data_IF_764525692043
#
_entry.id   IF_764525692043
#
_cell.length_a   1.000
_cell.length_b   1.000
_cell.length_c   1.000
_cell.angle_alpha   90.00
_cell.angle_beta   90.00
_cell.angle_gamma   90.00
#
_symmetry.space_group_name_H-M   'P 1'
#
loop_
_entity.id
_entity.type
_entity.pdbx_description
1 polymer ?
#
# COMPACT_ATOMS: atom_id res chain seq x y z
N UNK A 1 20.05 -24.09 23.24
CA UNK A 1 20.12 -24.10 25.01
C UNK A 1 20.38 -26.25 25.04
N UNK A 2 21.07 -26.59 25.40
CA UNK A 2 21.19 -27.95 25.28
C UNK A 2 20.63 -28.19 26.76
N UNK A 3 19.47 -28.99 27.26
CA UNK A 3 18.54 -29.28 27.98
C UNK A 3 19.25 -31.12 28.50
N UNK A 4 19.33 -31.26 29.69
CA UNK A 4 19.42 -32.98 30.08
C UNK A 4 18.20 -33.53 30.18
N UNK A 5 18.14 -34.49 30.07
CA UNK A 5 17.06 -35.48 30.27
C UNK A 5 16.18 -34.97 31.53
N UNK A 6 16.60 -35.04 32.43
CA UNK A 6 16.09 -34.24 33.54
C UNK A 6 15.01 -32.83 33.55
N UNK A 7 16.24 -32.23 32.85
CA UNK A 7 15.20 -30.59 32.64
C UNK A 7 14.13 -30.74 31.57
N UNK A 8 14.41 -31.23 30.77
CA UNK A 8 13.58 -31.44 29.93
C UNK A 8 12.55 -31.61 30.31
N UNK A 9 12.18 -32.79 30.91
CA UNK A 9 10.75 -33.71 31.96
C UNK A 9 10.37 -32.70 32.69
N UNK A 10 11.09 -31.85 33.02
CA UNK A 10 10.42 -30.68 34.15
C UNK A 10 9.58 -29.54 33.45
N UNK A 11 9.88 -28.78 32.41
CA UNK A 11 10.20 -28.24 31.60
C UNK A 11 8.55 -28.68 30.71
N UNK A 12 8.50 -30.06 30.29
CA UNK A 12 7.42 -30.50 29.72
C UNK A 12 6.91 -30.86 30.62
N UNK A 13 6.53 -30.65 31.38
CA UNK A 13 5.45 -31.50 32.88
C UNK A 13 5.15 -29.62 33.08
N UNK A 14 5.84 -28.16 33.53
CA UNK A 14 5.20 -27.35 33.66
C UNK A 14 4.25 -26.71 32.43
N UNK A 15 5.04 -27.23 31.14
CA UNK A 15 3.91 -26.57 30.42
C UNK A 15 2.33 -27.32 30.26
N UNK A 16 2.46 -28.62 30.44
CA UNK A 16 1.32 -29.90 30.22
C UNK A 16 0.75 -29.43 31.89
N UNK A 17 0.35 -29.07 32.64
CA UNK A 17 -0.54 -28.62 33.84
C UNK A 17 -1.27 -30.07 34.35
N UNK A 18 -0.82 -30.67 35.32
CA UNK A 18 -1.84 -31.90 35.72
C UNK A 18 -2.99 -31.45 36.40
N UNK A 19 -3.35 -32.61 37.02
CA UNK A 19 -5.25 -32.49 37.37
C UNK A 19 -5.07 -31.36 38.76
N UNK A 20 -5.84 -30.49 38.60
CA UNK A 20 -5.86 -29.07 39.94
C UNK A 20 -4.97 -28.07 39.71
N UNK A 21 -3.96 -28.09 38.50
CA UNK A 21 -3.58 -26.79 38.04
C UNK A 21 -3.67 -25.76 36.89
N UNK A 22 -5.26 -26.10 36.86
CA UNK A 22 -6.27 -25.49 35.69
C UNK A 22 -5.96 -23.88 35.64
N UNK A 23 -6.09 -23.03 36.82
CA UNK A 23 -5.76 -21.61 36.82
C UNK A 23 -3.88 -21.49 35.96
N UNK A 24 -3.34 -22.00 36.35
CA UNK A 24 -1.88 -22.41 35.66
C UNK A 24 -2.01 -22.65 33.93
N UNK A 25 -2.75 -23.31 33.52
CA UNK A 25 -2.64 -23.24 32.48
C UNK A 25 -3.58 -22.31 31.86
N UNK A 26 -4.51 -21.47 31.95
CA UNK A 26 -5.50 -20.14 31.84
C UNK A 26 -4.53 -19.65 31.29
N UNK A 27 -3.49 -19.11 32.55
CA UNK A 27 -2.19 -17.98 32.27
C UNK A 27 -1.69 -18.24 30.99
N UNK A 28 -0.92 -19.51 31.46
CA UNK A 28 -0.15 -19.78 30.08
C UNK A 28 -0.89 -19.49 28.46
N UNK A 29 -2.56 -20.12 28.58
CA UNK A 29 -3.35 -19.88 27.53
C UNK A 29 -3.25 -18.71 26.92
N UNK A 30 -3.68 -17.75 27.85
CA UNK A 30 -4.23 -16.35 27.36
C UNK A 30 -2.83 -15.73 27.20
N UNK A 31 -1.27 -16.03 27.62
CA UNK A 31 -0.27 -15.50 27.06
C UNK A 31 0.05 -16.05 25.74
N UNK A 32 0.10 -17.18 25.55
CA UNK A 32 -0.37 -17.95 23.76
C UNK A 32 -1.02 -17.28 22.93
N UNK A 33 -2.26 -17.01 23.41
CA UNK A 33 -3.57 -16.35 22.58
C UNK A 33 -2.85 -15.11 22.09
N UNK A 34 -2.38 -14.25 23.54
CA UNK A 34 -1.98 -12.76 22.80
C UNK A 34 -0.71 -12.71 21.65
N UNK A 35 0.11 -13.48 22.21
CA UNK A 35 1.19 -13.74 21.36
C UNK A 35 1.17 -13.68 19.72
N UNK A 36 -0.03 -14.77 19.94
CA UNK A 36 -0.55 -15.27 18.11
C UNK A 36 -1.49 -14.35 17.50
N UNK A 37 -2.26 -13.87 18.39
CA UNK A 37 -3.54 -12.53 17.95
C UNK A 37 -2.34 -11.65 17.67
N UNK A 38 -0.89 -11.00 18.52
CA UNK A 38 -0.47 -9.55 18.10
C UNK A 38 0.69 -9.98 17.05
N UNK A 39 0.79 -11.46 16.41
CA UNK A 39 2.06 -11.91 15.48
C UNK A 39 0.84 -11.90 14.15
N UNK A 40 0.12 -12.49 14.15
CA UNK A 40 -1.09 -12.72 13.45
C UNK A 40 -1.61 -10.98 12.56
N UNK A 41 -1.95 -10.24 13.35
CA UNK A 41 -2.42 -8.75 12.95
C UNK A 41 -1.48 -8.23 12.62
N UNK A 42 -0.20 -8.37 13.20
CA UNK A 42 1.02 -7.25 12.28
C UNK A 42 1.28 -7.96 11.44
N UNK A 43 1.29 -9.21 10.74
CA UNK A 43 0.95 -10.15 9.58
C UNK A 43 0.27 -9.82 8.66
N UNK A 44 -1.09 -9.66 9.28
CA UNK A 44 -2.20 -9.14 8.45
C UNK A 44 -2.21 -7.55 7.83
N UNK A 45 -1.95 -7.26 8.94
CA UNK A 45 -2.12 -5.46 8.35
C UNK A 45 -0.94 -5.05 7.68
N UNK A 46 0.55 -5.40 7.92
CA UNK A 46 1.74 -5.05 7.11
C UNK A 46 1.02 -5.98 5.40
N UNK A 47 0.90 -6.73 5.81
CA UNK A 47 0.44 -7.42 3.98
C UNK A 47 -0.49 -6.90 2.96
N UNK A 48 -1.52 -6.56 3.95
CA UNK A 48 -2.94 -5.50 3.20
C UNK A 48 -2.17 -4.30 2.86
N UNK A 49 -1.38 -3.24 3.84
CA UNK A 49 -0.59 -2.58 3.71
C UNK A 49 0.61 -2.78 2.34
N UNK A 50 1.07 -3.43 2.58
CA UNK A 50 1.83 -3.51 0.98
C UNK A 50 1.21 -3.69 -0.23
N UNK A 51 0.10 -4.72 0.24
CA UNK A 51 -0.82 -5.01 -0.75
C UNK A 51 -1.49 -3.58 -1.53
N UNK A 52 -2.44 -2.89 -0.71
CA UNK A 52 -2.71 -1.52 -1.16
C UNK A 52 -1.37 -0.91 -1.54
N UNK A 53 -0.56 -0.95 -1.21
CA UNK A 53 0.64 0.55 -1.70
C UNK A 53 1.03 -0.16 -3.30
N UNK A 54 1.18 -2.08 -3.20
CA UNK A 54 1.47 -1.78 -4.57
C UNK A 54 0.36 -1.65 -5.79
N UNK A 55 -0.78 -1.81 -5.40
CA UNK A 55 -1.59 -1.66 -6.19
C UNK A 55 -1.80 -0.15 -6.69
N UNK A 56 -1.74 0.61 -5.62
CA UNK A 56 -2.01 2.16 -5.88
C UNK A 56 -0.49 2.20 -6.92
N UNK A 57 -0.14 1.98 -7.06
CA UNK A 57 1.51 2.29 -7.73
C UNK A 57 1.57 1.82 -8.93
N UNK A 58 0.26 0.55 -9.00
CA UNK A 58 0.34 -0.27 -10.48
C UNK A 58 -0.45 1.15 -11.14
N UNK A 59 -1.29 1.30 -10.54
CA UNK A 59 -3.02 2.07 -11.12
C UNK A 59 -1.98 3.77 -11.46
N UNK A 60 -1.48 4.27 -10.59
CA UNK A 60 -1.08 5.51 -11.07
C UNK A 60 -0.05 5.33 -11.99
N UNK A 61 1.14 4.23 -12.16
CA UNK A 61 2.13 4.41 -12.92
C UNK A 61 1.76 3.67 -14.38
N UNK A 62 0.41 2.87 -14.51
CA UNK A 62 -0.16 2.53 -15.74
C UNK A 62 -0.74 3.26 -16.28
N UNK A 63 -0.97 4.49 -15.82
CA UNK A 63 -2.11 5.43 -16.55
C UNK A 63 -1.14 6.72 -16.61
N UNK A 64 -0.17 6.85 -16.37
CA UNK A 64 0.35 8.26 -16.19
C UNK A 64 2.13 8.01 -17.01
N UNK A 65 2.50 7.00 -17.52
CA UNK A 65 3.60 6.63 -17.64
C UNK A 65 4.40 6.34 -16.37
N UNK A 66 6.07 6.25 -16.50
CA UNK A 66 7.06 6.01 -15.52
C UNK A 66 7.76 7.74 -15.46
N UNK A 67 7.67 8.57 -16.00
CA UNK A 67 8.32 9.69 -16.10
C UNK A 67 7.53 10.59 -17.10
N UNK A 68 7.62 11.56 -17.10
CA UNK A 68 7.24 13.12 -17.54
C UNK A 68 8.53 13.76 -18.01
N UNK A 69 8.83 14.18 -19.18
CA UNK A 69 9.35 15.33 -19.54
C UNK A 69 8.53 16.51 -19.72
N UNK A 70 8.52 17.59 -18.86
CA UNK A 70 7.84 18.60 -18.71
C UNK A 70 8.35 20.22 -19.24
N UNK A 71 7.95 20.66 -20.08
CA UNK A 71 8.21 22.12 -20.69
C UNK A 71 7.96 22.70 -19.69
N UNK A 72 8.75 23.99 -19.53
CA UNK A 72 8.87 25.16 -18.57
C UNK A 72 7.41 26.12 -19.14
N UNK A 73 6.77 26.50 -17.95
CA UNK A 73 5.57 27.00 -17.83
C UNK A 73 4.76 25.84 -18.80
N UNK A 74 4.65 24.95 -18.74
CA UNK A 74 3.82 23.66 -19.71
C UNK A 74 4.04 23.88 -20.98
N UNK A 75 4.72 24.59 -21.89
CA UNK A 75 5.30 24.09 -22.82
C UNK A 75 6.55 23.84 -23.86
N UNK A 76 6.68 23.36 -24.87
CA UNK A 76 7.68 22.55 -25.28
C UNK A 76 7.73 22.47 -26.84
N UNK A 77 8.54 23.86 -27.24
CA UNK A 77 7.79 23.71 -28.48
C UNK A 77 8.93 22.58 -29.51
N UNK A 78 10.21 21.98 -29.12
CA UNK A 78 11.43 21.20 -29.63
C UNK A 78 10.80 19.70 -29.31
N UNK A 79 9.45 19.59 -28.78
CA UNK A 79 9.12 18.55 -28.69
C UNK A 79 9.34 17.46 -29.74
N UNK A 80 9.12 17.44 -30.86
CA UNK A 80 9.94 16.35 -32.07
C UNK A 80 10.69 15.84 -31.67
N UNK A 81 12.30 17.03 -31.26
CA UNK A 81 13.51 16.29 -30.76
C UNK A 81 13.70 15.51 -29.12
N UNK A 82 13.19 16.11 -28.91
CA UNK A 82 13.34 15.60 -27.12
C UNK A 82 12.44 14.27 -26.92
N UNK A 83 11.23 14.38 -28.21
CA UNK A 83 10.59 12.52 -27.99
C UNK A 83 11.16 11.62 -28.83
N UNK A 84 12.77 12.16 -30.23
CA UNK A 84 13.46 11.34 -30.56
C UNK A 84 14.68 11.40 -29.83
N UNK A 85 15.12 11.81 -29.03
CA UNK A 85 15.95 11.43 -27.91
C UNK A 85 15.39 10.75 -26.85
N UNK A 86 14.44 10.64 -26.52
CA UNK A 86 13.79 9.45 -25.33
C UNK A 86 13.74 8.34 -26.07
N UNK A 87 13.12 8.39 -27.37
CA UNK A 87 13.01 6.96 -28.16
C UNK A 87 14.88 6.45 -28.36
N UNK A 88 15.63 7.20 -28.56
CA UNK A 88 16.94 6.64 -28.18
C UNK A 88 17.55 5.99 -27.58
N UNK A 89 17.05 6.88 -25.97
CA UNK A 89 17.63 6.21 -24.72
C UNK A 89 17.33 4.94 -24.24
N UNK A 90 18.64 4.20 -24.37
CA UNK A 90 17.93 2.58 -23.62
C UNK A 90 17.51 2.54 -22.43
N UNK A 91 16.28 1.11 -22.90
CA UNK A 91 15.28 0.96 -21.66
C UNK A 91 14.32 1.74 -21.39
N UNK A 92 13.38 3.10 -22.50
CA UNK A 92 12.53 3.85 -22.88
C UNK A 92 11.67 2.70 -23.68
N UNK A 93 10.20 2.56 -23.51
CA UNK A 93 9.99 1.63 -24.32
C UNK A 93 8.53 2.32 -25.37
N UNK A 94 8.69 3.33 -24.90
CA UNK A 94 7.81 4.61 -25.27
C UNK A 94 7.85 5.96 -24.85
N UNK A 95 7.86 6.92 -25.72
CA UNK A 95 7.89 8.23 -25.70
C UNK A 95 6.32 9.20 -26.53
N UNK A 96 5.54 8.84 -25.73
CA UNK A 96 4.38 9.94 -26.15
C UNK A 96 4.23 11.69 -26.22
N UNK A 97 3.98 12.76 -27.02
CA UNK A 97 3.76 14.08 -26.57
C UNK A 97 2.04 13.80 -26.18
N UNK A 98 2.22 14.65 -24.70
CA UNK A 98 0.75 15.08 -24.55
C UNK A 98 0.46 16.58 -23.88
N UNK A 99 -0.54 16.94 -24.03
CA UNK A 99 -1.03 17.97 -23.59
C UNK A 99 -2.21 17.64 -22.43
N UNK A 100 -1.68 18.19 -21.51
CA UNK A 100 -2.74 17.92 -20.26
C UNK A 100 -2.84 19.63 -19.37
N UNK A 101 -4.14 19.77 -19.41
CA UNK A 101 -4.50 20.80 -18.57
C UNK A 101 -6.23 20.92 -18.29
N UNK A 102 -5.84 21.20 -16.97
CA UNK A 102 -7.00 21.60 -16.14
C UNK A 102 -7.96 22.39 -16.36
N UNK A 103 -9.18 22.09 -16.21
CA UNK A 103 -10.07 23.35 -17.10
C UNK A 103 -11.55 22.44 -17.06
N UNK A 104 -12.71 23.92 -17.12
CA UNK A 104 -14.21 23.65 -16.71
C UNK A 104 -14.57 22.63 -18.08
N UNK A 105 -15.34 21.80 -17.77
CA UNK A 105 -16.54 21.40 -18.89
C UNK A 105 -17.65 21.46 -18.12
N UNK A 106 -18.64 21.92 -19.06
CA UNK A 106 -19.71 21.94 -19.15
C UNK A 106 -21.15 21.51 -20.02
N UNK A 107 -22.04 21.39 -19.40
CA UNK A 107 -23.49 20.91 -20.30
C UNK A 107 -25.25 20.74 -19.89
N UNK A 108 -25.64 21.71 -20.26
CA UNK A 108 -26.85 21.88 -20.02
C UNK A 108 -26.66 22.76 -18.71
N UNK A 109 -26.35 23.19 -18.27
CA UNK A 109 -26.54 24.04 -16.79
C UNK A 109 -25.31 23.50 -15.91
N UNK A 110 -24.81 22.21 -15.70
CA UNK A 110 -24.04 21.47 -15.05
C UNK A 110 -22.66 21.84 -15.32
N UNK A 111 -21.78 21.82 -14.27
CA UNK A 111 -20.21 22.43 -14.38
C UNK A 111 -19.48 21.61 -13.46
N UNK A 112 -18.50 20.93 -14.21
CA UNK A 112 -17.31 19.63 -13.64
C UNK A 112 -16.16 20.42 -14.11
N UNK A 113 -14.90 20.43 -12.88
CA UNK A 113 -13.71 20.20 -13.41
C UNK A 113 -13.04 19.31 -14.01
N UNK A 114 -12.69 19.18 -15.36
CA UNK A 114 -12.09 18.35 -16.67
C UNK A 114 -10.39 18.45 -16.59
N UNK A 115 -9.66 17.47 -16.82
CA UNK A 115 -8.39 17.17 -17.58
C UNK A 115 -8.51 17.00 -18.80
N UNK A 116 -8.30 18.14 -19.31
CA UNK A 116 -8.41 17.65 -21.50
C UNK A 116 -6.62 16.92 -21.16
N UNK A 117 -7.12 15.93 -21.98
CA UNK A 117 -5.52 14.66 -22.24
C UNK A 117 -5.65 15.27 -23.74
N UNK A 118 -4.73 15.98 -24.56
CA UNK A 118 -4.17 15.94 -25.64
C UNK A 118 -3.40 15.37 -26.50
N UNK A 119 -3.75 13.98 -27.38
CA UNK A 119 -2.50 13.42 -27.62
C UNK A 119 -2.79 12.94 -28.98
N UNK A 120 -1.27 12.31 -29.59
CA UNK A 120 -1.63 11.60 -31.01
C UNK A 120 -2.52 10.94 -31.43
N UNK A 121 -3.51 10.71 -32.26
CA UNK A 121 -4.28 9.85 -32.46
C UNK A 121 -4.00 8.34 -32.82
N UNK A 122 -2.96 8.05 -32.93
CA UNK A 122 -2.15 6.99 -32.90
C UNK A 122 -2.03 6.31 -31.95
N UNK A 123 -1.29 7.20 -30.56
CA UNK A 123 -1.46 7.07 -28.91
C UNK A 123 -2.34 6.26 -28.64
N UNK A 124 -3.66 7.44 -28.80
CA UNK A 124 -5.29 7.26 -28.12
C UNK A 124 -5.13 5.29 -28.43
N UNK A 125 -5.56 5.60 -29.85
CA UNK A 125 -5.70 3.98 -30.31
C UNK A 125 -4.74 2.68 -29.82
N UNK A 126 -3.10 3.20 -29.79
CA UNK A 126 -2.49 2.20 -29.72
C UNK A 126 -2.87 1.81 -28.15
N UNK A 127 -3.10 2.81 -27.41
CA UNK A 127 -3.13 2.43 -25.66
C UNK A 127 -4.26 1.65 -25.41
N UNK A 128 -3.69 0.66 -24.77
CA UNK A 128 -4.71 -0.43 -24.24
C UNK A 128 -5.37 -0.26 -22.94
N UNK A 129 -5.43 0.92 -22.21
CA UNK A 129 -6.03 1.19 -20.98
C UNK A 129 -7.55 1.59 -21.69
N UNK A 130 -7.18 2.86 -22.74
CA UNK A 130 -8.53 2.87 -23.10
C UNK A 130 -9.01 2.56 -24.56
N UNK A 131 -7.99 1.52 -25.08
CA UNK A 131 -8.96 0.73 -26.59
C UNK A 131 -10.24 -0.56 -25.80
N UNK A 132 -9.08 -1.02 -24.18
CA UNK A 132 -9.67 -2.42 -24.24
C UNK A 132 -10.98 -1.94 -22.93
N UNK A 133 -11.77 -0.73 -22.59
CA UNK A 133 -12.35 0.08 -21.43
C UNK A 133 -13.63 1.02 -22.37
N UNK A 134 -13.80 1.31 -23.97
CA UNK A 134 -14.76 1.56 -24.44
C UNK A 134 -15.99 0.79 -24.09
N UNK A 135 -17.20 1.66 -23.21
CA UNK A 135 -18.57 1.68 -22.68
C UNK A 135 -19.02 1.90 -23.96
N UNK A 136 -19.26 3.13 -24.71
CA UNK A 136 -19.86 3.36 -25.25
C UNK A 136 -19.36 4.40 -26.55
N UNK A 137 -19.95 4.21 -27.81
CA UNK A 137 -19.29 5.22 -28.90
C UNK A 137 -18.28 3.91 -29.78
N UNK A 138 -17.35 5.11 -30.20
CA UNK A 138 -15.70 4.69 -30.76
C UNK A 138 -14.56 5.78 -30.76
N UNK A 139 -13.37 5.36 -30.25
CA UNK A 139 -12.13 6.29 -30.11
C UNK A 139 -11.63 6.41 -31.64
N UNK A 140 -12.16 5.96 -32.88
CA UNK A 140 -11.82 5.76 -34.03
C UNK A 140 -12.17 7.64 -34.73
N UNK A 141 -13.61 7.54 -34.11
CA UNK A 141 -14.22 8.99 -34.54
C UNK A 141 -13.14 10.30 -34.04
N UNK A 142 -12.05 9.84 -33.11
CA UNK A 142 -11.00 11.35 -33.27
C UNK A 142 -10.59 11.52 -33.94
N UNK A 143 -11.11 12.20 -34.89
CA UNK A 143 -9.98 12.88 -35.70
C UNK A 143 -9.68 14.13 -35.68
N UNK A 144 -8.49 14.45 -35.81
CA UNK A 144 -8.06 16.08 -36.24
C UNK A 144 -8.60 16.93 -37.37
N UNK A 145 -9.11 17.86 -36.27
CA UNK A 145 -10.19 18.98 -36.81
C UNK A 145 -11.62 18.60 -36.86
N UNK A 146 -12.26 17.08 -36.27
CA UNK A 146 -13.71 16.74 -36.52
C UNK A 146 -14.38 17.57 -35.16
N UNK A 147 -13.73 18.41 -34.35
CA UNK A 147 -14.89 18.34 -32.95
C UNK A 147 -14.83 17.27 -32.24
N UNK A 148 -14.75 16.33 -32.12
CA UNK A 148 -15.00 14.95 -31.14
C UNK A 148 -14.20 14.89 -30.34
N UNK A 149 -14.64 14.63 -28.89
CA UNK A 149 -13.95 13.92 -27.28
C UNK A 149 -14.33 13.08 -27.34
N UNK A 150 -13.92 11.93 -26.46
CA UNK A 150 -14.32 11.12 -25.78
C UNK A 150 -13.98 12.10 -24.26
N UNK A 151 -14.86 10.92 -23.24
CA UNK A 151 -14.80 11.56 -21.65
C UNK A 151 -14.77 10.28 -21.25
N UNK A 152 -14.59 9.93 -19.88
CA UNK A 152 -14.51 9.18 -18.99
C UNK A 152 -16.49 9.00 -18.38
N UNK A 153 -16.37 7.72 -18.18
CA UNK A 153 -18.20 7.52 -17.75
C UNK A 153 -18.55 8.25 -16.65
N UNK A 154 -17.92 8.03 -15.39
CA UNK A 154 -18.64 8.91 -14.33
C UNK A 154 -18.54 10.49 -14.43
N UNK A 155 -17.85 11.22 -15.41
CA UNK A 155 -17.86 12.70 -16.32
C UNK A 155 -18.94 12.62 -16.79
N UNK A 156 -19.27 11.92 -17.47
CA UNK A 156 -20.33 11.31 -18.59
C UNK A 156 -22.13 11.47 -17.62
N UNK A 157 -22.08 10.72 -16.73
CA UNK A 157 -22.85 10.64 -15.39
C UNK A 157 -23.00 11.68 -14.71
N UNK A 158 -22.04 12.31 -14.33
CA UNK A 158 -22.23 14.02 -13.59
C UNK A 158 -22.89 14.90 -14.86
N UNK A 159 -22.66 14.99 -15.67
CA UNK A 159 -23.08 16.03 -16.55
C UNK A 159 -24.32 15.64 -17.42
N UNK A 160 -24.41 14.27 -17.21
CA UNK A 160 -25.64 14.35 -18.04
C UNK A 160 -25.94 13.58 -19.66
N UNK A 161 -24.20 13.95 -19.96
CA UNK A 161 -24.32 13.42 -21.73
C UNK A 161 -23.96 12.24 -22.16
N UNK A 162 -24.90 12.07 -22.78
CA UNK A 162 -24.49 10.68 -23.66
C UNK A 162 -23.39 10.98 -24.90
N UNK A 163 -23.08 9.64 -25.94
CA UNK A 163 -22.57 9.73 -27.40
C UNK A 163 -23.33 10.42 -27.79
N UNK A 164 -22.94 11.57 -28.81
CA UNK A 164 -23.37 12.09 -29.41
C UNK A 164 -24.16 13.39 -28.78
N UNK A 165 -24.22 13.64 -27.72
CA UNK A 165 -24.07 15.12 -26.84
C UNK A 165 -22.82 15.86 -27.24
N UNK A 166 -23.00 17.40 -26.76
CA UNK A 166 -22.32 18.18 -26.78
C UNK A 166 -21.33 18.24 -25.07
N UNK A 167 -20.30 18.37 -24.96
CA UNK A 167 -19.77 19.25 -23.78
C UNK A 167 -18.72 20.89 -23.97
N UNK A 168 -19.44 21.62 -23.43
CA UNK A 168 -18.24 22.83 -23.73
C UNK A 168 -17.27 22.99 -22.60
N UNK A 169 -15.74 23.46 -23.39
CA UNK A 169 -14.83 23.16 -22.66
C UNK A 169 -14.31 24.52 -22.23
N UNK A 170 -13.97 25.08 -21.05
CA UNK A 170 -14.00 26.01 -20.64
C UNK A 170 -11.99 26.67 -20.38
N UNK A 171 -11.60 27.22 -21.10
CA UNK A 171 -10.30 27.86 -20.61
C UNK A 171 -10.05 29.34 -19.69
N UNK A 172 -9.54 29.01 -18.62
CA UNK A 172 -9.03 30.19 -18.47
C UNK A 172 -8.09 31.16 -18.81
N UNK A 173 -7.16 30.48 -19.40
CA UNK A 173 -6.46 31.19 -20.08
C UNK A 173 -6.82 31.40 -21.30
N UNK A 174 -7.32 32.56 -21.86
CA UNK A 174 -8.18 33.01 -22.89
C UNK A 174 -7.35 34.41 -23.84
N UNK A 175 -8.04 34.97 -24.63
CA UNK A 175 -7.79 36.14 -25.31
C UNK A 175 -7.58 37.40 -24.15
N UNK A 176 -6.06 37.98 -23.93
CA UNK A 176 -6.05 39.46 -23.05
C UNK A 176 -6.37 40.01 -23.82
N UNK A 177 -7.47 41.03 -23.43
CA UNK A 177 -8.26 42.12 -23.81
C UNK A 177 -7.49 43.62 -22.90
N UNK A 178 -8.16 45.01 -23.45
CA UNK A 178 -7.84 45.50 -22.75
C UNK A 178 -8.52 46.02 -21.69
N UNK A 179 -9.95 45.26 -21.29
CA UNK A 179 -10.51 45.38 -20.23
C UNK A 179 -10.48 43.32 -19.52
N UNK A 180 -9.89 43.58 -19.75
CA UNK A 180 -9.41 41.47 -18.94
C UNK A 180 -9.23 40.26 -19.88
N UNK A 181 -8.84 39.39 -18.89
CA UNK A 181 -8.57 38.17 -20.05
C UNK A 181 -10.39 37.57 -20.08
N UNK A 182 -10.23 37.82 -21.43
CA UNK A 182 -12.00 36.81 -21.50
C UNK A 182 -11.54 35.69 -22.06
N UNK A 183 -12.25 34.63 -21.00
CA UNK A 183 -12.37 32.77 -20.66
C UNK A 183 -12.37 32.39 -22.67
N UNK A 184 -11.76 31.72 -23.13
CA UNK A 184 -11.95 30.43 -24.19
C UNK A 184 -13.23 29.56 -23.94
N UNK A 185 -14.35 29.85 -24.83
CA UNK A 185 -15.18 28.58 -24.37
C UNK A 185 -15.11 28.21 -26.42
N UNK A 186 -15.39 26.57 -26.02
CA UNK A 186 -15.52 25.59 -27.20
C UNK A 186 -16.33 24.64 -27.26
N UNK A 187 -17.43 24.66 -27.61
CA UNK A 187 -18.26 23.01 -27.84
C UNK A 187 -17.33 22.27 -28.56
N UNK A 188 -17.72 20.63 -28.19
CA UNK A 188 -17.31 19.16 -28.84
C UNK A 188 -18.06 18.58 -28.10
N UNK A 189 -18.31 17.60 -29.62
CA UNK A 189 -19.15 16.66 -29.51
C UNK A 189 -18.50 15.71 -28.93
N UNK A 190 -19.00 14.51 -27.98
CA UNK A 190 -19.10 13.59 -27.04
C UNK A 190 -19.22 12.04 -28.38
N UNK A 191 -18.11 11.62 -28.27
CA UNK A 191 -18.20 10.66 -29.62
C UNK A 191 -17.59 9.42 -28.96
N UNK A 192 -17.34 9.27 -28.05
CA UNK A 192 -17.11 7.75 -26.51
C UNK A 192 -16.87 8.23 -25.31
N UNK A 193 -17.25 6.85 -24.85
CA UNK A 193 -17.42 7.15 -23.09
C UNK A 193 -16.54 6.01 -22.67
N UNK A 194 -15.32 5.87 -22.32
CA UNK A 194 -14.33 5.06 -21.70
C UNK A 194 -14.50 4.88 -20.04
N UNK A 195 -14.29 4.02 -19.67
CA UNK A 195 -14.39 3.43 -18.03
C UNK A 195 -12.45 2.83 -18.25
N UNK A 196 -12.13 3.69 -17.88
CA UNK A 196 -10.44 3.32 -17.22
C UNK A 196 -10.54 2.75 -15.66
N UNK A 197 -11.41 2.69 -15.20
CA UNK A 197 -11.46 2.05 -13.67
C UNK A 197 -11.04 2.68 -12.78
N UNK A 198 -10.60 3.97 -12.49
CA UNK A 198 -9.79 5.29 -11.39
C UNK A 198 -10.62 5.91 -11.44
N UNK A 199 -11.79 6.09 -10.28
CA UNK A 199 -13.05 7.06 -9.96
C UNK A 199 -12.28 8.59 -10.44
N UNK A 200 -11.24 9.00 -10.26
CA UNK A 200 -10.28 10.38 -10.29
C UNK A 200 -10.29 10.72 -12.22
N UNK A 201 -10.04 9.51 -12.97
CA UNK A 201 -9.88 9.46 -14.35
C UNK A 201 -11.22 9.53 -15.05
N UNK A 202 -12.05 8.72 -14.49
CA UNK A 202 -13.35 8.36 -15.18
C UNK A 202 -14.29 9.86 -15.11
N UNK A 203 -13.94 10.17 -13.86
CA UNK A 203 -14.43 11.86 -13.54
C UNK A 203 -14.24 12.94 -14.49
N UNK A 204 -12.43 12.71 -14.12
CA UNK A 204 -11.97 14.37 -14.86
C UNK A 204 -11.47 14.40 -15.95
N UNK A 205 -11.35 13.04 -17.13
CA UNK A 205 -10.57 12.70 -18.55
C UNK A 205 -11.15 13.68 -19.34
N UNK A 206 -10.95 14.12 -20.16
CA UNK A 206 -11.48 14.52 -21.48
C UNK A 206 -10.29 14.43 -22.62
N UNK A 207 -10.52 13.52 -22.91
CA UNK A 207 -9.42 13.09 -24.55
C UNK A 207 -9.68 13.70 -26.06
N UNK A 208 -8.80 14.27 -26.47
CA UNK A 208 -8.58 14.65 -27.89
C UNK A 208 -7.82 14.73 -28.69
N UNK A 209 -7.50 14.81 -30.18
CA UNK A 209 -6.58 14.65 -30.66
C UNK A 209 -5.80 15.87 -30.05
N UNK A 210 -3.97 15.98 -30.23
CA UNK A 210 -3.39 16.79 -29.98
C UNK A 210 -3.76 17.67 -31.10
N UNK A 211 -3.68 18.11 -32.11
CA UNK A 211 -3.77 19.12 -33.15
C UNK A 211 -4.92 19.98 -32.04
N UNK A 212 -6.34 19.58 -31.86
CA UNK A 212 -7.28 20.04 -31.22
C UNK A 212 -7.30 20.84 -30.58
N UNK A 213 -6.35 20.09 -29.30
CA UNK A 213 -6.03 20.76 -27.98
C UNK A 213 -4.87 21.87 -28.04
N UNK A 214 -4.05 21.66 -29.38
CA UNK A 214 -3.29 22.86 -29.36
C UNK A 214 -4.06 24.23 -29.77
N UNK A 215 -5.14 24.18 -31.09
CA UNK A 215 -5.68 24.83 -31.17
C UNK A 215 -6.77 25.76 -30.43
N UNK A 216 -7.15 24.46 -29.22
CA UNK A 216 -8.07 24.86 -28.13
C UNK A 216 -7.60 26.74 -27.13
N UNK A 217 -6.15 25.55 -26.62
CA UNK A 217 -5.13 25.97 -25.85
C UNK A 217 -4.24 27.04 -26.53
N UNK A 218 -4.40 27.58 -28.02
CA UNK A 218 -3.78 28.18 -28.53
C UNK A 218 -1.90 28.02 -28.00
N UNK A 219 -1.36 26.79 -28.52
CA UNK A 219 -0.03 25.99 -28.63
C UNK A 219 0.53 25.87 -29.67
N UNK A 220 0.60 26.78 -30.55
CA UNK A 220 0.95 26.16 -31.65
C UNK A 220 2.21 25.45 -32.15
N UNK A 221 1.83 24.04 -32.59
CA UNK A 221 3.20 23.11 -32.37
C UNK A 221 3.96 22.82 -31.10
N UNK A 222 3.43 23.47 -30.03
CA UNK A 222 3.90 23.13 -29.06
C UNK A 222 3.43 21.78 -28.31
N UNK A 223 3.90 21.59 -27.08
CA UNK A 223 2.50 20.19 -26.04
C UNK A 223 3.19 20.61 -24.59
N UNK A 224 2.71 20.48 -23.39
CA UNK A 224 2.89 20.67 -22.53
C UNK A 224 3.71 19.36 -21.86
N UNK A 225 4.01 18.40 -22.21
CA UNK A 225 4.89 17.08 -22.03
C UNK A 225 5.33 16.12 -22.75
N UNK A 226 6.32 15.32 -22.38
CA UNK A 226 6.15 14.05 -23.17
C UNK A 226 6.39 12.54 -22.23
N UNK A 227 4.79 11.81 -22.04
CA UNK A 227 4.99 10.65 -21.32
C UNK A 227 6.17 9.87 -21.75
N UNK A 228 6.82 8.90 -20.85
CA UNK A 228 7.85 7.98 -20.93
C UNK A 228 7.40 6.70 -20.31
N UNK A 229 7.36 5.77 -21.11
CA UNK A 229 7.76 4.38 -20.22
C UNK A 229 8.72 3.80 -20.31
N UNK A 230 9.25 3.47 -19.77
CA UNK A 230 10.61 2.36 -19.45
C UNK A 230 10.56 1.20 -19.25
N UNK A 231 11.27 -0.18 -19.55
CA UNK A 231 11.13 -1.51 -19.24
C UNK A 231 10.92 -1.32 -17.55
N UNK A 232 11.98 -0.76 -16.79
CA UNK A 232 11.79 -0.74 -15.33
C UNK A 232 11.55 0.32 -14.54
N UNK A 233 10.20 0.38 -14.21
CA UNK A 233 9.53 1.86 -13.40
C UNK A 233 10.44 1.91 -12.18
N UNK A 234 11.24 0.65 -11.46
CA UNK A 234 11.75 1.06 -10.43
C UNK A 234 13.48 2.07 -10.53
N UNK A 235 13.99 1.40 -11.91
CA UNK A 235 15.31 2.11 -12.37
C UNK A 235 14.95 3.48 -12.99
N UNK A 236 13.95 4.08 -13.23
CA UNK A 236 13.57 5.19 -14.62
C UNK A 236 14.61 6.25 -13.86
N UNK A 237 14.55 6.78 -12.96
CA UNK A 237 15.97 8.32 -12.81
C UNK A 237 17.32 7.52 -13.40
N UNK A 238 17.47 6.51 -13.13
CA UNK A 238 18.70 5.96 -14.11
C UNK A 238 19.18 6.37 -15.41
N UNK A 239 18.23 5.38 -15.87
CA UNK A 239 17.02 5.31 -17.21
C UNK A 239 17.25 6.54 -18.20
N UNK A 240 16.67 7.51 -17.10
CA UNK A 240 16.90 8.86 -18.09
C UNK A 240 17.73 9.91 -17.39
N UNK A 241 18.45 10.16 -16.54
CA UNK A 241 19.56 10.59 -16.25
C UNK A 241 20.25 11.29 -17.85
N UNK A 242 21.09 10.41 -19.03
CA UNK A 242 21.23 11.45 -20.15
C UNK A 242 20.17 12.15 -20.71
N UNK A 243 19.20 11.52 -20.56
CA UNK A 243 17.69 12.50 -21.34
C UNK A 243 17.60 13.65 -20.26
N UNK A 244 17.54 13.31 -19.19
CA UNK A 244 17.69 15.12 -18.48
C UNK A 244 18.82 15.47 -18.48
N UNK A 245 19.62 14.94 -18.53
CA UNK A 245 21.07 16.08 -19.24
C UNK A 245 21.03 16.69 -20.48
N UNK A 246 20.62 15.96 -21.23
CA UNK A 246 20.59 16.69 -22.88
C UNK A 246 19.18 17.13 -22.72
N UNK A 247 18.08 17.33 -21.88
CA UNK A 247 16.83 18.75 -22.04
C UNK A 247 17.27 19.65 -21.17
N UNK A 248 17.83 19.58 -20.45
CA UNK A 248 18.62 20.31 -19.46
C UNK A 248 18.32 21.91 -19.88
N UNK A 249 17.76 23.20 -19.17
CA UNK A 249 17.62 24.47 -19.56
C UNK A 249 16.28 24.69 -20.58
N UNK A 250 15.63 22.95 -21.05
CA UNK A 250 14.39 23.73 -21.43
C UNK A 250 13.19 23.29 -21.13
N UNK A 251 13.75 21.40 -20.74
CA UNK A 251 12.52 20.98 -19.60
C UNK A 251 13.01 20.66 -18.75
N UNK A 252 11.91 19.99 -17.30
CA UNK A 252 12.59 19.18 -16.15
C UNK A 252 11.79 17.51 -16.68
N UNK A 253 12.80 16.67 -16.14
CA UNK A 253 12.38 15.30 -16.40
C UNK A 253 12.05 15.19 -14.79
N UNK A 254 10.89 14.24 -14.82
CA UNK A 254 10.01 14.11 -13.28
C UNK A 254 9.90 12.72 -13.53
N UNK A 255 10.35 11.34 -12.70
CA UNK A 255 9.84 10.72 -12.67
C UNK A 255 8.50 10.25 -11.26
N UNK A 256 8.00 9.42 -12.04
CA UNK A 256 6.64 9.11 -10.89
C UNK A 256 6.76 9.40 -9.52
N UNK A 257 8.14 9.24 -8.21
CA UNK A 257 7.87 9.38 -7.47
C UNK A 257 8.07 10.67 -7.10
N UNK A 258 8.57 11.38 -7.94
CA UNK A 258 8.80 12.67 -7.55
C UNK A 258 7.33 13.40 -7.90
N UNK A 259 6.82 13.10 -9.04
CA UNK A 259 5.35 13.38 -9.26
C UNK A 259 4.20 12.91 -8.43
N UNK A 260 4.56 12.54 -7.73
CA UNK A 260 4.00 11.82 -6.07
C UNK A 260 4.29 11.87 -4.65
N UNK A 261 5.35 12.85 -4.93
CA UNK A 261 6.29 12.67 -4.17
C UNK A 261 5.58 12.97 -2.23
N UNK A 262 4.63 13.77 -2.11
CA UNK A 262 3.63 14.08 -0.56
C UNK A 262 2.54 12.75 -0.42
N UNK A 263 2.83 11.83 -1.57
CA UNK A 263 1.89 10.55 -1.38
C UNK A 263 2.88 9.52 -0.84
N UNK A 264 4.28 9.59 -1.55
CA UNK A 264 4.96 8.67 -1.00
C UNK A 264 5.40 9.16 0.41
N UNK A 265 5.55 10.40 0.70
CA UNK A 265 5.91 10.78 1.97
C UNK A 265 4.91 10.25 2.63
N UNK A 266 3.43 10.17 2.47
CA UNK A 266 2.64 10.21 3.50
C UNK A 266 2.60 8.47 3.50
N UNK A 267 2.82 7.64 2.50
CA UNK A 267 2.96 6.20 3.34
C UNK A 267 4.35 5.63 4.05
N UNK A 268 5.21 6.47 3.50
CA UNK A 268 6.44 6.21 4.09
C UNK A 268 6.01 6.24 5.75
N UNK A 269 5.34 7.73 6.39
CA UNK A 269 4.99 7.86 7.71
C UNK A 269 4.28 6.71 7.82
N UNK A 270 3.15 6.78 7.30
CA UNK A 270 2.48 5.36 7.44
C UNK A 270 2.78 4.39 7.87
N UNK A 271 3.87 3.80 7.15
CA UNK A 271 4.31 2.61 7.29
C UNK A 271 5.10 2.60 8.39
N UNK A 272 5.83 3.41 9.17
CA UNK A 272 7.00 3.84 10.05
C UNK A 272 5.65 3.31 11.27
N UNK A 273 4.75 4.15 11.16
CA UNK A 273 3.71 4.87 12.39
C UNK A 273 3.12 3.56 12.69
N UNK A 274 2.66 2.50 11.51
CA UNK A 274 2.49 1.68 11.95
C UNK A 274 2.79 0.28 12.49
N UNK A 275 4.05 0.38 11.80
CA UNK A 275 5.10 -0.78 12.53
C UNK A 275 5.72 -0.51 14.18
N UNK A 276 5.53 1.10 14.40
CA UNK A 276 5.80 1.27 15.69
C UNK A 276 4.29 1.25 16.79
N UNK A 277 3.53 1.46 16.39
CA UNK A 277 1.84 0.79 16.80
C UNK A 277 2.02 -1.11 17.41
N UNK A 278 2.24 -1.40 15.84
CA UNK A 278 2.18 -3.08 16.19
C UNK A 278 3.08 -3.28 16.35
N UNK A 279 4.22 -3.22 16.81
CA UNK A 279 5.33 -3.15 17.74
C UNK A 279 4.96 -2.98 19.41
N UNK A 280 4.55 -1.86 19.33
CA UNK A 280 3.46 -2.00 20.90
C UNK A 280 2.55 -2.89 21.37
N UNK A 281 2.14 -3.65 20.05
CA UNK A 281 0.97 -4.67 20.28
C UNK A 281 2.00 -5.88 21.07
N UNK A 282 2.86 -6.66 20.28
CA UNK A 282 4.03 -7.36 20.59
C UNK A 282 4.47 -7.23 22.08
N UNK A 283 4.91 -5.82 22.03
CA UNK A 283 5.70 -5.96 23.52
C UNK A 283 4.43 -5.97 24.75
N UNK A 284 3.12 -5.41 24.67
CA UNK A 284 2.01 -5.58 25.61
C UNK A 284 1.68 -7.45 25.38
N UNK A 285 2.11 -7.99 24.62
CA UNK A 285 2.12 -9.76 24.55
C UNK A 285 3.07 -10.43 25.42
N UNK A 286 4.21 -9.77 25.23
CA UNK A 286 4.82 -10.07 25.57
C UNK A 286 4.93 -9.46 27.48
N UNK A 287 4.83 -8.50 27.40
CA UNK A 287 4.67 -8.39 29.29
C UNK A 287 3.57 -9.40 29.54
N UNK A 288 2.64 -9.63 28.71
CA UNK A 288 1.36 -10.87 29.27
C UNK A 288 2.95 -12.24 29.82
N UNK A 289 3.33 -12.50 28.83
CA UNK A 289 4.50 -13.60 28.92
C UNK A 289 5.27 -13.65 29.91
N UNK A 290 5.50 -12.80 30.53
CA UNK A 290 6.30 -11.83 31.93
C UNK A 290 5.59 -12.32 32.89
N UNK A 291 4.33 -11.52 32.85
CA UNK A 291 3.58 -11.66 34.04
C UNK A 291 2.83 -13.34 34.21
N UNK A 292 2.65 -13.93 33.02
CA UNK A 292 2.41 -15.58 33.65
C UNK A 292 3.35 -16.38 33.82
N UNK A 293 4.52 -16.08 33.32
CA UNK A 293 5.90 -16.39 34.29
C UNK A 293 6.59 -16.58 35.53
N UNK A 294 5.74 -15.36 35.86
CA UNK A 294 6.07 -14.83 37.53
C UNK A 294 4.92 -15.26 38.18
N UNK A 295 3.82 -15.61 37.69
CA UNK A 295 3.02 -16.30 38.38
C UNK A 295 2.97 -17.84 38.43
N UNK A 296 3.53 -18.36 37.21
CA UNK A 296 4.20 -19.79 37.12
C UNK A 296 5.24 -20.16 38.65
N UNK A 297 6.12 -18.91 38.26
CA UNK A 297 7.21 -19.37 39.21
C UNK A 297 6.82 -19.04 40.91
N UNK A 298 5.66 -18.46 41.28
CA UNK A 298 5.26 -18.12 42.40
C UNK A 298 4.62 -19.18 42.97
N UNK A 299 3.54 -20.19 41.96
CA UNK A 299 3.29 -20.80 42.05
C UNK A 299 3.59 -22.27 42.35
N UNK A 300 4.74 -22.44 41.58
CA UNK A 300 5.85 -23.75 41.70
C UNK A 300 6.79 -23.34 42.83
N UNK A 301 7.00 -22.35 43.74
CA UNK A 301 8.23 -21.89 44.44
C UNK A 301 8.47 -23.25 45.73
N UNK A 302 7.66 -24.28 46.39
CA UNK A 302 7.61 -25.22 46.84
C UNK A 302 8.70 -25.94 46.18
N UNK A 303 7.90 -26.50 45.16
CA UNK A 303 8.54 -27.84 43.96
C UNK A 303 10.26 -27.05 43.65
N UNK A 304 10.08 -25.88 43.36
CA UNK A 304 11.88 -24.75 42.93
C UNK A 304 12.48 -25.35 44.35
N UNK A 305 12.11 -25.29 45.59
CA UNK A 305 13.41 -25.40 46.87
C UNK A 305 12.70 -26.88 46.53
N UNK A 306 12.00 -28.18 46.64
CA UNK A 306 12.60 -29.51 46.73
C UNK A 306 13.90 -29.75 45.59
N UNK A 307 13.42 -29.43 44.74
CA UNK A 307 14.64 -29.67 43.32
C UNK A 307 15.66 -29.17 43.64
N UNK A 308 16.02 -27.54 44.24
CA UNK A 308 16.99 -27.63 44.94
C UNK A 308 17.55 -27.89 46.18
N UNK A 309 17.20 -28.66 47.08
CA UNK A 309 17.30 -29.17 48.22
C UNK A 309 17.80 -30.56 47.25
N UNK A 310 17.33 -31.54 46.18
CA UNK A 310 18.01 -32.80 45.58
C UNK A 310 18.82 -32.98 44.88
N UNK A 311 19.55 -31.13 44.66
CA UNK A 311 21.26 -30.88 44.28
C UNK A 311 20.46 -30.19 42.94
N UNK A 312 19.49 -29.24 42.57
CA UNK A 312 19.08 -29.01 41.00
C UNK A 312 20.08 -27.42 40.98
N UNK A 313 20.88 -27.59 40.21
CA UNK A 313 21.61 -26.32 40.29
C UNK A 313 21.17 -24.88 39.77
N UNK A 314 21.86 -23.58 40.12
CA UNK A 314 20.65 -21.98 39.78
C UNK A 314 20.64 -22.24 38.23
N UNK A 315 21.18 -22.80 37.62
CA UNK A 315 21.29 -22.67 35.82
C UNK A 315 20.60 -23.89 35.42
N UNK A 316 20.47 -24.75 36.39
CA UNK A 316 19.50 -25.74 35.80
C UNK A 316 18.09 -25.10 35.77
N UNK A 317 17.67 -24.58 36.79
CA UNK A 317 16.40 -24.03 37.18
C UNK A 317 15.83 -23.03 35.82
N UNK A 318 16.96 -21.92 36.10
CA UNK A 318 17.03 -20.83 35.54
C UNK A 318 17.14 -21.63 33.35
N UNK A 319 17.49 -22.55 32.83
CA UNK A 319 17.19 -23.43 31.65
C UNK A 319 15.65 -23.82 31.75
N UNK A 320 14.81 -24.42 32.85
CA UNK A 320 13.72 -24.83 32.88
C UNK A 320 12.55 -23.62 32.52
N UNK A 321 12.88 -22.39 33.36
CA UNK A 321 12.02 -21.69 33.22
C UNK A 321 12.24 -20.63 31.84
N UNK A 322 13.15 -20.85 31.51
CA UNK A 322 13.45 -20.13 29.98
C UNK A 322 13.21 -21.08 29.06
N UNK A 323 13.07 -22.42 29.13
CA UNK A 323 12.71 -23.07 27.80
C UNK A 323 11.33 -23.07 28.11
N UNK A 324 10.48 -23.23 29.30
CA UNK A 324 9.06 -23.22 28.98
C UNK A 324 8.63 -21.51 28.69
N UNK A 325 9.04 -20.51 28.97
CA UNK A 325 8.38 -18.99 28.34
C UNK A 325 9.13 -18.98 26.96
N UNK A 326 10.37 -19.61 26.26
CA UNK A 326 10.23 -19.39 25.06
C UNK A 326 9.66 -20.42 23.99
N UNK A 327 9.08 -21.56 24.61
CA UNK A 327 8.27 -22.45 24.08
C UNK A 327 6.87 -21.56 23.94
N UNK A 328 6.37 -20.75 24.99
CA UNK A 328 5.06 -20.73 25.05
C UNK A 328 5.17 -19.60 23.62
N UNK A 329 6.21 -18.44 23.64
CA UNK A 329 6.48 -17.81 22.36
C UNK A 329 6.77 -18.33 21.41
N UNK A 330 7.46 -19.27 20.84
CA UNK A 330 7.38 -19.81 19.67
C UNK A 330 6.34 -20.76 19.08
N UNK A 331 5.66 -21.28 20.36
CA UNK A 331 4.01 -21.56 19.60
C UNK A 331 3.30 -20.64 19.22
N UNK A 332 2.89 -19.61 20.02
CA UNK A 332 2.34 -18.10 19.98
C UNK A 332 2.86 -18.05 18.57
N UNK A 333 4.03 -17.82 18.70
CA UNK A 333 4.35 -17.14 16.96
C UNK A 333 3.97 -18.13 15.85
N UNK A 334 4.33 -19.69 16.33
CA UNK A 334 3.66 -20.61 15.13
C UNK A 334 2.03 -20.57 14.83
N UNK A 335 1.84 -20.53 15.87
CA UNK A 335 -0.03 -20.30 15.92
C UNK A 335 -0.69 -18.80 15.41
N UNK A 336 0.18 -17.86 15.73
CA UNK A 336 0.63 -16.73 14.61
C UNK A 336 0.37 -16.04 13.27
N UNK A 337 1.11 -17.07 12.79
CA UNK A 337 2.17 -17.06 11.60
C UNK A 337 0.60 -17.79 10.76
N UNK A 338 0.43 -18.85 11.08
CA UNK A 338 -0.80 -19.88 10.67
C UNK A 338 -2.53 -19.16 10.60
N UNK A 339 -2.39 -18.24 11.82
CA UNK A 339 -3.62 -17.72 11.86
C UNK A 339 -3.48 -16.17 10.37
N UNK A 340 -2.27 -15.59 10.82
CA UNK A 340 -1.94 -14.68 9.71
C UNK A 340 -2.38 -15.57 8.23
N UNK A 341 -1.82 -16.22 8.04
CA UNK A 341 -1.83 -17.30 6.33
C UNK A 341 -3.56 -17.45 6.35
N UNK A 342 -4.09 -18.08 7.42
CA UNK A 342 -5.31 -18.42 6.78
C UNK A 342 -6.42 -17.18 6.30
N UNK A 343 -6.28 -15.91 7.48
CA UNK A 343 -6.94 -14.68 7.06
C UNK A 343 -6.67 -14.13 6.16
N UNK A 344 -5.44 -14.31 5.45
CA UNK A 344 -5.00 -13.48 4.10
C UNK A 344 -5.23 -14.38 2.87
N UNK A 345 -5.66 -15.99 2.97
CA UNK A 345 -6.15 -16.72 2.14
C UNK A 345 -7.82 -16.16 2.11
N UNK A 346 -8.56 -16.71 3.32
CA UNK A 346 -9.65 -16.11 3.12
C UNK A 346 -10.03 -14.85 3.39
N UNK A 347 -9.15 -13.54 2.97
CA UNK A 347 -9.59 -12.21 3.18
C UNK A 347 -11.03 -11.74 2.85
N UNK A 348 -11.20 -12.16 1.40
CA UNK A 348 -11.96 -11.90 0.61
C UNK A 348 -13.72 -12.44 1.03
N UNK A 349 -13.52 -13.56 1.73
CA UNK A 349 -14.52 -14.30 2.61
C UNK A 349 -15.14 -13.44 3.61
N UNK A 350 -13.74 -12.72 5.02
CA UNK A 350 -14.22 -12.28 5.59
C UNK A 350 -14.95 -11.04 5.50
N UNK A 351 -14.53 -10.51 4.42
CA UNK A 351 -15.07 -9.03 3.82
C UNK A 351 -16.76 -9.39 3.40
N UNK A 352 -16.92 -10.04 2.91
CA UNK A 352 -17.70 -10.57 2.58
C UNK A 352 -19.38 -10.89 3.31
N UNK A 353 -18.86 -11.93 4.35
CA UNK A 353 -19.16 -12.00 5.71
C UNK A 353 -19.72 -10.60 6.69
N UNK A 354 -18.77 -9.84 6.75
CA UNK A 354 -18.67 -8.63 7.51
C UNK A 354 -19.68 -7.28 7.23
N UNK A 355 -19.66 -7.74 5.50
CA UNK A 355 -20.69 -6.87 4.74
C UNK A 355 -22.21 -7.25 4.73
N UNK A 356 -22.49 -8.75 4.96
CA UNK A 356 -23.44 -9.58 4.66
C UNK A 356 -24.08 -9.07 5.99
N UNK A 357 -23.16 -8.94 7.38
CA UNK A 357 -23.70 -9.13 8.84
C UNK A 357 -23.97 -7.45 9.35
N UNK A 358 -23.23 -6.37 8.92
CA UNK A 358 -23.59 -5.14 8.77
C UNK A 358 -24.48 -4.41 7.65
N UNK A 359 -24.96 -4.91 7.16
CA UNK A 359 -25.68 -4.36 5.80
C UNK A 359 -24.76 -3.56 4.81
N UNK A 360 -23.40 -3.00 5.08
CA UNK A 360 -23.17 -1.53 4.78
C UNK A 360 -22.28 -2.31 3.35
N UNK A 361 -22.01 -1.68 2.82
CA UNK A 361 -20.84 -1.72 1.76
C UNK A 361 -19.96 -1.48 1.84
N UNK A 362 -18.16 -2.20 3.00
CA UNK A 362 -17.05 -1.32 2.99
C UNK A 362 -16.59 -1.56 2.44
N UNK A 363 -16.19 -1.68 1.23
CA UNK A 363 -15.88 -1.90 -0.08
C UNK A 363 -16.45 -1.75 -1.32
N UNK A 364 -16.72 -0.04 -0.82
CA UNK A 364 -17.19 0.30 -2.42
C UNK A 364 -16.10 1.44 -3.12
N UNK A 365 -16.11 0.35 -4.21
CA UNK A 365 -15.04 1.02 -5.71
C UNK A 365 -15.01 2.33 -5.72
N UNK A 366 -15.97 2.48 -5.27
CA UNK A 366 -16.29 4.68 -6.13
C UNK A 366 -15.35 5.19 -4.83
N UNK A 367 -15.27 4.61 -3.58
CA UNK A 367 -14.32 5.30 -2.19
C UNK A 367 -13.15 5.19 -1.90
N UNK A 368 -13.38 3.84 -2.14
CA UNK A 368 -11.48 3.12 -1.87
C UNK A 368 -10.85 2.68 -3.16
N UNK A 369 -11.00 2.66 -4.68
CA UNK A 369 -9.96 2.99 -5.57
C UNK A 369 -10.00 1.51 -6.43
N UNK A 370 -10.30 0.67 -5.33
CA UNK A 370 -9.98 -0.84 -5.41
C UNK A 370 -11.33 -1.93 -5.15
N UNK A 371 -11.28 -2.88 -6.11
CA UNK A 371 -12.30 -4.05 -6.01
C UNK A 371 -12.57 -5.29 -5.27
N UNK A 372 -10.85 -5.19 -4.32
CA UNK A 372 -10.84 -6.90 -3.41
C UNK A 372 -9.84 -5.86 -2.39
N UNK A 373 -9.84 -6.40 -1.58
CA UNK A 373 -8.76 -6.31 -0.48
C UNK A 373 -7.70 -6.88 -1.07
N UNK A 374 -6.38 -6.07 -1.31
CA UNK A 374 -5.28 -6.32 -1.93
C UNK A 374 -4.43 -6.64 -0.06
N UNK A 375 -3.47 -8.11 -1.30
CA UNK A 375 -3.06 -8.52 0.48
C UNK A 375 -1.39 -8.68 -0.98
N UNK A 376 -0.26 -8.41 0.16
CA UNK A 376 1.05 -8.59 -0.48
C UNK A 376 1.82 -8.96 0.37
N UNK A 377 2.03 -9.91 0.96
CA UNK A 377 2.89 -10.38 2.20
C UNK A 377 4.34 -10.35 1.79
N UNK A 378 5.23 -9.37 2.64
CA UNK A 378 6.68 -9.63 2.02
C UNK A 378 7.19 -10.89 3.43
N UNK A 379 8.23 -11.24 2.07
CA UNK A 379 9.26 -12.56 3.15
C UNK A 379 9.88 -11.82 4.20
N UNK A 380 10.71 -10.70 3.80
CA UNK A 380 11.34 -10.34 4.71
C UNK A 380 10.98 -9.58 5.79
N UNK A 381 9.50 -9.06 5.87
CA UNK A 381 8.83 -8.37 7.16
C UNK A 381 8.83 -9.00 8.00
N UNK A 382 7.80 -10.32 7.60
CA UNK A 382 7.10 -11.57 7.90
C UNK A 382 8.65 -12.49 9.11
N UNK A 383 9.75 -12.46 8.05
CA UNK A 383 10.87 -12.60 9.05
C UNK A 383 11.49 -11.78 10.35
N UNK A 384 11.31 -10.36 9.45
CA UNK A 384 11.35 -9.53 10.78
C UNK A 384 10.54 -9.22 12.06
N UNK A 385 9.24 -9.79 11.44
CA UNK A 385 8.44 -9.92 12.93
C UNK A 385 8.40 -10.87 13.44
N UNK A 386 8.75 -12.37 13.27
CA UNK A 386 9.53 -13.34 13.61
C UNK A 386 10.61 -13.52 14.60
N UNK A 387 11.35 -12.77 13.54
CA UNK A 387 12.90 -12.39 14.88
C UNK A 387 12.56 -11.59 15.80
N UNK A 388 12.19 -10.46 15.65
CA UNK A 388 11.67 -9.40 16.70
C UNK A 388 10.55 -10.21 18.21
N UNK A 389 9.16 -10.71 17.82
CA UNK A 389 8.82 -11.40 18.62
C UNK A 389 9.21 -12.48 19.10
N UNK A 390 10.56 -13.52 18.92
CA UNK A 390 11.17 -14.07 19.44
C UNK A 390 12.20 -13.84 20.16
N UNK A 391 13.14 -12.45 19.66
CA UNK A 391 13.99 -11.34 20.42
C UNK A 391 13.04 -11.07 21.80
N UNK A 392 11.88 -10.29 21.94
CA UNK A 392 11.35 -9.64 22.72
C UNK A 392 10.77 -11.21 23.91
N UNK A 393 10.32 -12.54 22.97
CA UNK A 393 9.75 -13.55 24.04
C UNK A 393 10.77 -13.78 25.25
N UNK A 394 12.36 -13.69 24.27
CA UNK A 394 13.20 -14.47 25.04
C UNK A 394 13.55 -13.78 25.86
N UNK A 395 13.78 -12.23 26.20
CA UNK A 395 13.96 -11.21 27.20
C UNK A 395 12.64 -11.28 27.90
N UNK A 396 11.24 -11.43 27.73
CA UNK A 396 10.90 -11.08 28.81
C UNK A 396 10.91 -12.72 29.94
N UNK A 397 11.05 -13.62 29.30
CA UNK A 397 11.92 -14.84 30.16
C UNK A 397 12.36 -15.07 31.13
N UNK A 398 14.01 -13.70 30.65
CA UNK A 398 15.64 -14.23 31.51
C UNK A 398 14.86 -13.65 32.98
N UNK A 399 14.11 -12.28 33.56
CA UNK A 399 14.10 -12.06 34.68
C UNK A 399 12.55 -13.25 35.83
N UNK A 400 11.75 -13.66 35.19
CA UNK A 400 11.38 -14.59 35.72
C UNK A 400 11.92 -15.95 36.06
N UNK A 401 13.04 -16.32 34.77
CA UNK A 401 13.90 -17.26 34.75
C UNK A 401 14.92 -17.19 35.73
N UNK A 402 15.68 -15.65 35.65
CA UNK A 402 16.05 -15.72 37.43
C UNK A 402 15.53 -15.59 38.50
N UNK A 403 14.61 -15.18 38.24
CA UNK A 403 13.95 -15.05 40.15
C UNK A 403 13.88 -16.71 40.47
N UNK A 404 13.05 -17.32 39.59
CA UNK A 404 13.41 -18.89 40.20
C UNK A 404 14.13 -19.28 40.52
N UNK A 405 15.85 -19.19 39.84
CA UNK A 405 16.62 -19.77 39.97
C UNK A 405 17.58 -18.91 41.37
N UNK A 406 17.06 -17.62 41.76
CA UNK A 406 17.79 -17.05 42.88
C UNK A 406 16.87 -17.67 44.16
N UNK A 407 15.51 -18.51 44.14
CA UNK A 407 14.87 -18.59 44.93
C UNK A 407 15.97 -19.68 46.44
N UNK A 408 15.49 -19.02 47.49
CA UNK A 408 16.11 -19.30 48.70
C UNK A 408 15.33 -20.45 49.35
N UNK A 409 15.77 -21.52 49.26
CA UNK A 409 15.27 -23.05 49.71
C UNK A 409 14.95 -23.33 51.33
N UNK A 410 15.84 -22.75 52.24
CA UNK A 410 15.41 -22.07 53.72
C UNK A 410 14.41 -21.81 53.81
N UNK A 411 14.43 -20.11 53.13
CA UNK A 411 13.33 -19.53 53.34
C UNK A 411 11.87 -19.53 53.14
N UNK A 412 11.81 -20.88 52.42
CA UNK A 412 10.42 -21.40 51.37
C UNK A 412 9.96 -22.66 52.46
N UNK A 413 11.23 -23.40 53.01
CA UNK A 413 10.69 -24.66 53.43
C UNK A 413 10.61 -24.50 55.27
N UNK A 414 10.92 -23.05 55.65
CA UNK A 414 10.58 -22.81 57.01
C UNK A 414 9.40 -22.00 57.29
N UNK A 415 8.73 -21.46 56.63
CA UNK A 415 7.60 -20.36 56.93
C UNK A 415 6.24 -21.08 56.29
N UNK A 416 6.53 -22.12 57.01
CA UNK A 416 5.07 -23.15 56.98
C UNK A 416 4.48 -22.90 58.53
#
# INVERSE_FOLDING_TARGET
MILNRYERMIARRYLLPGKGEGFIFLVASISLVAVMLGVAALIIVMSVMNGFRAELFDRIIGLNGHAVVQGYGNRLPDWRDVVEQARRTPGVTSAVPLIEQPLMGSSEGRMEGVLLRGMERRDILANPTFKAKVVSGSLESLQPGSGNVAIGARLAEALGIGVGGQISLLSADGRTTPFGTVPRIVSYRVSAIFEVGIYEYDKAFVLMPIEDAQTFLMMPDEVGMIEIQTADADRVGETLAPLATAVAGRAAVMDWRQMNASLFQALQVERVAMFVILSIIILVAVFNILSSLIMLVRAKTRDIAILRTMGATRRALMKIFMTVGVTIGVLGIVAGLVLGAVFLYFRQSVVEFIQAVTGQNLWDPSIRFLTELPSKPDPFEVLAIVLMALLFSFLATLYPAWKAASTDPVQVLRYE
#
